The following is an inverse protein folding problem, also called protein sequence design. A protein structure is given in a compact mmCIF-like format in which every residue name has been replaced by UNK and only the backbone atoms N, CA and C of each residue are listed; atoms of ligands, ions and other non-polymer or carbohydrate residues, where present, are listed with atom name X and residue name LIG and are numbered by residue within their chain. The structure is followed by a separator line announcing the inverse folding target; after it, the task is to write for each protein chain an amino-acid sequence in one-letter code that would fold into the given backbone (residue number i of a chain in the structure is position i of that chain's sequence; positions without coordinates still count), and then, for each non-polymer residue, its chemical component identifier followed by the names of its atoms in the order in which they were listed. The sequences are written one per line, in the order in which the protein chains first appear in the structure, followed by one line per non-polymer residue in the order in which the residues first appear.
data_IF_162991471711
#
_entry.id   IF_162991471711
#
_cell.length_a   1.000
_cell.length_b   1.000
_cell.length_c   1.000
_cell.angle_alpha   90.00
_cell.angle_beta   90.00
_cell.angle_gamma   90.00
#
_symmetry.space_group_name_H-M   'P 1'
#
loop_
_entity.id
_entity.type
_entity.pdbx_description
1 polymer ?
#
# COMPACT_ATOMS: atom_id res chain seq x y z
N UNK A 1 -7.02 -27.42 -9.10
CA UNK A 1 -7.17 -26.21 -9.69
C UNK A 1 -8.48 -25.76 -8.83
N UNK A 2 -9.26 -26.07 -8.66
CA UNK A 2 -10.35 -25.06 -7.89
C UNK A 2 -10.16 -24.98 -6.91
N UNK A 3 -9.87 -25.72 -6.06
CA UNK A 3 -9.33 -25.22 -4.48
C UNK A 3 -8.28 -24.44 -4.37
N UNK A 4 -7.33 -24.53 -5.50
CA UNK A 4 -6.51 -23.36 -5.46
C UNK A 4 -6.53 -21.83 -5.56
N UNK A 5 -7.26 -21.73 -6.08
CA UNK A 5 -8.79 -20.51 -6.92
C UNK A 5 -8.89 -19.72 -5.45
N UNK A 6 -10.02 -21.04 -5.05
CA UNK A 6 -10.63 -20.65 -3.74
C UNK A 6 -9.59 -20.04 -2.51
N UNK A 7 -8.65 -20.91 -2.14
CA UNK A 7 -7.50 -20.67 -1.62
C UNK A 7 -7.26 -19.09 -1.94
N UNK A 8 -6.91 -18.81 -3.24
CA UNK A 8 -6.25 -17.05 -3.60
C UNK A 8 -7.32 -16.27 -3.16
N UNK A 9 -8.21 -16.31 -3.45
CA UNK A 9 -9.12 -15.51 -3.27
C UNK A 9 -9.63 -15.24 -2.19
N UNK A 10 -9.94 -16.32 -1.19
CA UNK A 10 -10.47 -16.21 0.06
C UNK A 10 -9.12 -15.74 0.84
N UNK A 11 -7.59 -16.26 0.79
CA UNK A 11 -6.90 -15.67 1.08
C UNK A 11 -6.59 -13.90 1.06
N UNK A 12 -6.94 -13.50 -0.25
CA UNK A 12 -6.58 -12.11 -1.05
C UNK A 12 -7.12 -11.18 0.20
N UNK A 13 -8.97 -11.58 0.42
CA UNK A 13 -9.70 -11.41 1.15
C UNK A 13 -9.57 -10.77 2.60
N UNK A 14 -9.21 -12.16 3.34
CA UNK A 14 -8.63 -11.95 4.37
C UNK A 14 -7.73 -11.21 4.76
N UNK A 15 -6.63 -11.22 3.99
CA UNK A 15 -5.15 -10.00 3.84
C UNK A 15 -5.98 -9.06 3.51
N UNK A 16 -6.35 -8.49 2.89
CA UNK A 16 -6.89 -7.16 2.50
C UNK A 16 -7.63 -6.71 4.39
N UNK A 17 -8.68 -7.84 4.38
CA UNK A 17 -9.35 -7.47 5.49
C UNK A 17 -8.57 -7.03 6.92
N UNK A 18 -7.77 -7.88 7.01
CA UNK A 18 -6.89 -8.16 8.45
C UNK A 18 -5.88 -6.28 8.24
N UNK A 19 -5.26 -6.12 7.14
CA UNK A 19 -4.70 -4.78 6.75
C UNK A 19 -5.46 -3.93 7.47
N UNK A 20 -6.79 -3.66 6.93
CA UNK A 20 -7.67 -2.54 7.28
C UNK A 20 -7.52 -2.61 8.69
N UNK A 21 -8.03 -3.29 9.65
CA UNK A 21 -8.21 -3.60 10.81
C UNK A 21 -6.77 -3.03 11.32
N UNK A 22 -5.82 -3.77 11.13
CA UNK A 22 -4.55 -3.37 11.78
C UNK A 22 -4.05 -2.15 11.59
N UNK A 23 -4.21 -1.39 10.25
CA UNK A 23 -4.07 -0.11 10.23
C UNK A 23 -4.71 1.16 11.14
N UNK A 24 -6.20 0.72 11.32
CA UNK A 24 -7.23 1.10 12.00
C UNK A 24 -6.91 1.56 13.30
N UNK A 25 -6.73 0.07 14.08
CA UNK A 25 -6.10 -0.38 15.33
C UNK A 25 -4.87 -0.01 15.51
N UNK A 26 -3.91 0.35 14.54
CA UNK A 26 -2.60 0.97 14.82
C UNK A 26 -2.73 2.42 14.72
N UNK A 27 -4.20 3.23 14.27
CA UNK A 27 -4.01 4.74 14.12
C UNK A 27 -4.90 5.03 15.36
N UNK A 28 -5.78 3.91 15.51
CA UNK A 28 -6.43 4.27 17.29
C UNK A 28 -5.62 4.28 17.87
N UNK A 29 -4.66 3.16 18.58
CA UNK A 29 -3.14 3.08 19.76
C UNK A 29 -2.79 4.25 19.20
N UNK A 30 -1.91 4.94 18.22
CA UNK A 30 -1.53 6.20 18.22
C UNK A 30 -2.02 7.40 18.43
N UNK A 31 -3.28 7.69 17.98
CA UNK A 31 -3.72 8.85 18.56
C UNK A 31 -4.23 8.68 20.60
N UNK A 32 -4.79 7.29 21.18
CA UNK A 32 -4.68 7.42 22.47
C UNK A 32 -3.27 8.08 23.05
N UNK A 33 -2.07 7.41 22.57
CA UNK A 33 -0.69 8.14 22.88
C UNK A 33 -0.44 9.41 22.48
N UNK A 34 -1.34 10.09 22.19
CA UNK A 34 -1.26 11.45 21.84
C UNK A 34 -0.03 11.72 20.51
N UNK A 35 0.13 10.87 19.52
CA UNK A 35 0.81 10.92 18.22
C UNK A 35 -0.27 12.00 17.61
N UNK A 36 1.09 12.70 16.77
CA UNK A 36 -0.43 13.76 15.79
C UNK A 36 -0.53 13.31 14.42
N UNK A 37 -1.87 13.56 14.57
CA UNK A 37 -2.51 13.41 13.36
C UNK A 37 -2.08 12.99 11.87
N UNK A 38 -1.00 14.12 11.76
CA UNK A 38 -0.61 14.29 11.01
C UNK A 38 0.91 12.87 10.18
N UNK A 39 1.27 12.77 11.79
CA UNK A 39 1.91 11.62 11.83
C UNK A 39 1.85 10.47 11.55
N UNK A 40 0.16 9.99 11.90
CA UNK A 40 -0.58 8.96 12.13
C UNK A 40 -1.04 8.80 10.28
N UNK A 41 -1.19 9.67 9.90
CA UNK A 41 -1.70 9.56 8.35
C UNK A 41 -0.20 9.17 7.55
N UNK A 42 0.44 10.19 7.52
CA UNK A 42 2.33 10.09 7.00
C UNK A 42 2.74 8.57 7.32
N UNK A 43 2.71 8.13 8.48
CA UNK A 43 3.85 6.96 8.56
C UNK A 43 2.54 5.47 8.58
N UNK A 44 1.54 5.63 9.65
CA UNK A 44 0.44 4.60 9.75
C UNK A 44 -0.22 4.41 8.54
N UNK A 45 -0.72 5.27 8.48
CA UNK A 45 -1.48 4.90 6.80
C UNK A 45 -0.75 4.65 5.62
N UNK A 46 0.09 5.44 5.71
CA UNK A 46 1.24 5.40 4.65
C UNK A 46 1.81 4.07 4.03
N UNK A 47 2.43 3.74 5.10
CA UNK A 47 2.61 2.14 5.34
C UNK A 47 1.55 1.09 5.46
N UNK A 48 0.67 1.42 6.16
CA UNK A 48 -0.49 0.86 6.22
C UNK A 48 -1.24 0.19 4.96
N UNK A 49 -1.04 0.80 4.18
CA UNK A 49 -1.66 0.52 2.59
C UNK A 49 -0.73 -0.21 1.55
N UNK A 50 0.07 -0.48 2.06
CA UNK A 50 1.33 -1.55 1.38
C UNK A 50 1.63 -2.96 2.33
N UNK A 51 0.92 -2.40 3.67
CA UNK A 51 1.06 -4.31 4.29
C UNK A 51 0.88 -5.41 3.79
N UNK A 52 -0.32 -5.34 3.09
CA UNK A 52 -0.45 -6.63 2.19
C UNK A 52 0.62 -7.07 0.80
N UNK A 53 0.94 -6.38 0.50
CA UNK A 53 2.13 -6.51 -0.34
C UNK A 53 3.62 -6.56 0.15
N UNK A 54 3.98 -5.86 1.13
CA UNK A 54 5.00 -6.70 2.13
C UNK A 54 4.68 -7.93 2.76
N UNK A 55 3.40 -8.15 3.32
CA UNK A 55 3.71 -9.74 3.21
C UNK A 55 3.71 -10.62 2.35
N UNK A 56 3.22 -10.36 1.41
CA UNK A 56 2.83 -11.42 0.35
C UNK A 56 4.55 -11.67 -0.57
N UNK A 57 5.05 -10.32 -0.75
CA UNK A 57 6.84 -10.38 -1.07
C UNK A 57 7.20 -11.24 0.08
N UNK A 58 7.29 -10.90 1.27
CA UNK A 58 8.52 -11.59 2.22
C UNK A 58 8.14 -12.57 2.75
N UNK A 59 6.61 -13.48 2.54
CA UNK A 59 6.30 -15.00 2.54
C UNK A 59 6.88 -15.46 1.45
N UNK A 60 6.73 -14.81 0.23
CA UNK A 60 7.05 -15.30 -1.52
C UNK A 60 8.69 -15.72 -1.46
N UNK A 61 9.26 -14.89 -0.86
CA UNK A 61 11.18 -14.76 -0.84
C UNK A 61 11.45 -15.97 -0.39
N UNK A 62 11.14 -15.60 1.34
CA UNK A 62 11.03 -17.00 2.36
C UNK A 62 10.72 -18.47 1.71
N UNK A 63 9.41 -18.57 0.85
CA UNK A 63 9.61 -19.67 0.44
C UNK A 63 9.92 -20.46 -0.95
N UNK A 64 11.87 -19.38 -1.23
CA UNK A 64 12.49 -19.81 -2.39
C UNK A 64 11.41 -19.16 -3.54
N UNK A 65 10.49 -18.17 -3.83
CA UNK A 65 9.54 -17.98 -5.06
C UNK A 65 10.22 -16.24 -5.18
N UNK A 66 11.94 -16.11 -5.36
CA UNK A 66 11.75 -14.16 -5.21
C UNK A 66 10.48 -13.47 -6.19
N UNK A 67 10.97 -14.28 -7.56
CA UNK A 67 10.48 -14.10 -8.89
C UNK A 67 8.75 -13.22 -8.14
N UNK A 68 7.95 -13.93 -7.75
CA UNK A 68 6.66 -13.28 -6.69
C UNK A 68 7.21 -12.29 -6.27
N UNK A 69 7.88 -12.49 -4.92
CA UNK A 69 8.22 -10.76 -4.45
C UNK A 69 8.47 -9.52 -5.04
N UNK A 70 9.32 -9.89 -6.02
CA UNK A 70 9.73 -8.72 -7.31
C UNK A 70 8.13 -8.62 -8.47
N UNK A 71 7.91 -9.17 -8.43
CA UNK A 71 6.56 -9.01 -9.51
C UNK A 71 5.88 -8.74 -8.82
N UNK A 72 5.54 -8.65 -7.16
CA UNK A 72 4.36 -8.36 -6.37
C UNK A 72 5.11 -6.40 -6.34
N UNK A 73 6.25 -6.37 -5.79
CA UNK A 73 6.62 -5.26 -5.68
C UNK A 73 6.77 -4.22 -6.98
N UNK A 74 7.37 -4.34 -7.83
CA UNK A 74 7.11 -3.81 -9.12
C UNK A 74 5.94 -3.77 -9.88
N UNK A 75 4.79 -4.48 -9.57
CA UNK A 75 3.37 -4.37 -10.61
C UNK A 75 2.92 -3.99 -9.51
N UNK A 76 2.61 -3.68 -7.88
CA UNK A 76 1.87 -2.82 -7.52
C UNK A 76 2.13 -1.26 -7.77
N UNK A 77 3.56 -0.87 -8.00
CA UNK A 77 4.00 0.76 -8.20
C UNK A 77 3.61 0.74 -9.67
N UNK A 78 3.88 -0.03 -11.04
CA UNK A 78 3.06 0.11 -11.91
C UNK A 78 1.47 0.44 -11.76
N UNK A 79 0.91 -0.44 -11.50
CA UNK A 79 -0.73 -0.38 -11.45
C UNK A 79 -0.90 1.20 -10.35
N UNK A 80 -0.30 1.37 -9.50
CA UNK A 80 -0.41 2.61 -8.52
C UNK A 80 -0.18 3.88 -9.15
N UNK A 81 0.64 3.93 -10.19
CA UNK A 81 1.16 4.88 -11.10
C UNK A 81 0.31 5.17 -12.19
N UNK A 82 -0.08 4.14 -12.84
CA UNK A 82 -0.50 4.21 -13.99
C UNK A 82 -2.00 3.43 -14.34
N UNK A 83 -2.48 2.73 -13.38
CA UNK A 83 -3.82 2.61 -13.50
C UNK A 83 -4.26 3.47 -12.20
N UNK A 84 -4.27 3.70 -10.97
CA UNK A 84 -4.55 4.11 -9.90
C UNK A 84 -4.52 5.65 -10.33
N UNK A 85 -3.79 6.20 -10.54
CA UNK A 85 -3.13 7.62 -10.62
C UNK A 85 -3.27 8.40 -12.10
N UNK A 86 -3.49 7.39 -12.76
CA UNK A 86 -3.62 7.69 -14.44
C UNK A 86 -5.07 7.87 -14.26
N UNK A 87 -6.20 6.96 -14.18
CA UNK A 87 -7.58 7.08 -14.05
C UNK A 87 -7.92 8.11 -12.97
N UNK A 88 -7.36 8.56 -12.11
CA UNK A 88 -7.62 9.77 -10.92
C UNK A 88 -7.38 11.14 -11.66
N UNK A 89 -5.98 11.18 -12.74
CA UNK A 89 -6.00 12.25 -13.19
C UNK A 89 -6.68 12.66 -14.72
N UNK A 90 -7.09 11.25 -14.77
CA UNK A 90 -8.16 11.76 -16.36
C UNK A 90 -9.67 11.78 -15.60
N UNK A 91 -10.14 11.89 -14.09
CA UNK A 91 -11.41 11.96 -13.82
C UNK A 91 -11.00 13.43 -13.37
N UNK A 92 -10.06 13.79 -12.19
CA UNK A 92 -9.94 14.72 -11.62
C UNK A 92 -8.51 15.34 -11.76
N UNK A 93 -8.21 16.73 -13.16
CA UNK A 93 -6.91 16.70 -12.98
C UNK A 93 -6.19 17.16 -11.85
N UNK A 94 -4.53 16.79 -11.41
CA UNK A 94 -4.39 16.63 -9.93
C UNK A 94 -3.36 17.86 -10.33
N UNK A 95 -3.90 18.84 -9.55
CA UNK A 95 -3.10 20.14 -9.59
C UNK A 95 -1.94 19.79 -8.34
N UNK A 96 -0.91 20.39 -8.31
CA UNK A 96 0.52 19.99 -8.00
C UNK A 96 0.28 21.40 -7.18
N UNK A 97 0.84 21.62 -6.34
CA UNK A 97 1.51 23.01 -5.48
C UNK A 97 2.95 23.07 -6.03
N UNK A 98 3.28 24.00 -6.38
CA UNK A 98 5.22 24.21 -6.76
C UNK A 98 5.84 24.47 -4.97
N UNK A 99 4.76 24.42 -4.06
CA UNK A 99 6.09 24.37 -3.04
C UNK A 99 5.73 23.11 -2.08
N UNK A 100 5.17 21.99 -3.02
CA UNK A 100 5.55 20.70 -2.25
C UNK A 100 6.38 19.69 -3.47
N UNK A 101 6.22 20.60 -5.25
CA UNK A 101 7.13 20.22 -5.86
C UNK A 101 8.42 20.25 -5.88
N UNK A 102 9.03 21.48 -4.98
CA UNK A 102 10.13 22.09 -4.52
C UNK A 102 10.97 21.02 -3.19
N UNK A 103 9.69 20.82 -2.54
CA UNK A 103 10.08 20.05 -1.18
C UNK A 103 10.43 18.81 -1.47
N UNK A 104 9.59 17.85 -2.20
CA UNK A 104 9.38 16.80 -2.29
C UNK A 104 10.52 16.14 -3.35
N UNK A 105 10.54 17.00 -3.91
CA UNK A 105 11.49 16.26 -5.35
C UNK A 105 12.30 17.78 -5.54
N UNK A 106 13.23 18.01 -4.61
CA UNK A 106 14.27 19.07 -4.91
C UNK A 106 15.17 18.78 -5.97
N UNK A 107 15.72 18.03 -6.68
CA UNK A 107 16.48 17.59 -7.87
C UNK A 107 15.97 17.48 -9.17
N UNK A 108 14.47 17.73 -9.10
CA UNK A 108 13.99 18.00 -10.46
C UNK A 108 13.66 19.60 -10.56
#
# INVERSE_FOLDING_TARGET
MLIAIIAVIVGLILLIWSADWFVEGSAATAGYLGVPPLLIGMVIIGFGTSAPELVVSALSAAQGNPGIALGNAYGSNIANIALILGITALIKPIAIESGVLKKELPIL
#
